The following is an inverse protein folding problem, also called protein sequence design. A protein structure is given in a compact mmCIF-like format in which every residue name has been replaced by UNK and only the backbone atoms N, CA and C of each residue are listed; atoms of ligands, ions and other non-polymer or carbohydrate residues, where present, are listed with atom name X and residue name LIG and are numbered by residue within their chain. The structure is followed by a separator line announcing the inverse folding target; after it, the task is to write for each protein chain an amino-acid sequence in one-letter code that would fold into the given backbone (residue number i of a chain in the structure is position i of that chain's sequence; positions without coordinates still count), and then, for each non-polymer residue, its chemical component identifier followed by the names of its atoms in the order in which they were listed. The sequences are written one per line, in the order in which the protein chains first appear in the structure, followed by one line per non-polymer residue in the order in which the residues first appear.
data_IF_960939597149
#
_entry.id   IF_960939597149
#
_cell.length_a   1.000
_cell.length_b   1.000
_cell.length_c   1.000
_cell.angle_alpha   90.00
_cell.angle_beta   90.00
_cell.angle_gamma   90.00
#
_symmetry.space_group_name_H-M   'P 1'
#
loop_
_entity.id
_entity.type
_entity.pdbx_description
1 polymer ?
#
# COMPACT_ATOMS: atom_id res chain seq x y z
N UNK A 1 -15.80 -3.73 11.88
CA UNK A 1 -15.87 -2.45 11.89
C UNK A 1 -16.04 -1.75 10.74
N UNK A 2 -16.18 -3.03 9.44
CA UNK A 2 -16.35 -3.06 8.03
C UNK A 2 -18.39 -2.40 7.71
N UNK A 3 -18.78 -3.07 8.56
CA UNK A 3 -20.31 -2.84 8.91
C UNK A 3 -21.32 -1.36 8.75
N UNK A 4 -20.50 -0.56 9.98
CA UNK A 4 -20.99 0.47 10.45
C UNK A 4 -20.55 1.17 9.37
N UNK A 5 -18.79 1.30 8.76
CA UNK A 5 -18.51 2.11 7.92
C UNK A 5 -19.26 1.76 6.31
N UNK A 6 -19.68 1.18 6.30
CA UNK A 6 -20.95 1.20 4.84
C UNK A 6 -21.98 1.83 5.07
N UNK A 7 -22.61 1.20 6.44
CA UNK A 7 -24.28 1.73 6.74
C UNK A 7 -23.71 3.19 6.63
N UNK A 8 -23.48 4.03 7.75
CA UNK A 8 -23.04 5.27 7.73
C UNK A 8 -22.78 6.31 6.28
N UNK A 9 -21.84 5.45 5.82
CA UNK A 9 -21.43 6.18 4.42
C UNK A 9 -22.69 5.72 3.34
N UNK A 10 -23.29 5.20 3.31
CA UNK A 10 -24.77 4.48 2.59
C UNK A 10 -25.85 5.74 2.85
N UNK A 11 -25.87 5.56 4.56
CA UNK A 11 -26.81 6.47 4.77
C UNK A 11 -26.84 8.34 4.54
N UNK A 12 -25.52 8.38 4.12
CA UNK A 12 -25.21 10.13 3.99
C UNK A 12 -25.45 10.29 2.54
N UNK A 13 -24.93 9.30 1.99
CA UNK A 13 -24.72 9.38 0.63
C UNK A 13 -26.40 9.22 0.17
N UNK A 14 -27.44 8.64 0.60
CA UNK A 14 -28.66 8.42 0.23
C UNK A 14 -29.18 9.82 0.78
N UNK A 15 -29.47 10.19 2.07
CA UNK A 15 -29.55 11.00 2.44
C UNK A 15 -29.48 12.43 1.62
N UNK A 16 -28.59 12.82 1.39
CA UNK A 16 -27.42 13.74 0.49
C UNK A 16 -28.36 13.82 -0.92
N UNK A 17 -28.04 12.40 -1.33
CA UNK A 17 -28.92 12.29 -2.90
C UNK A 17 -30.11 13.16 -2.86
N UNK A 18 -30.75 12.42 -1.73
CA UNK A 18 -32.56 12.83 -1.21
C UNK A 18 -32.58 14.64 -1.31
N UNK A 19 -32.21 14.49 -0.88
CA UNK A 19 -31.77 16.41 -0.47
C UNK A 19 -31.67 17.19 -1.65
N UNK A 20 -30.78 16.62 -2.18
CA UNK A 20 -29.83 17.16 -3.36
C UNK A 20 -30.03 16.77 -4.25
N UNK A 21 -30.91 16.28 -5.51
CA UNK A 21 -31.05 15.33 -6.57
C UNK A 21 -30.04 15.96 -7.80
N UNK A 22 -29.93 17.54 -7.45
CA UNK A 22 -28.86 18.24 -8.82
C UNK A 22 -27.72 18.33 -7.76
N UNK A 23 -26.63 18.02 -8.30
CA UNK A 23 -25.44 18.12 -7.59
C UNK A 23 -24.96 19.65 -7.56
N UNK A 24 -25.58 20.60 -8.80
CA UNK A 24 -25.46 21.97 -9.09
C UNK A 24 -25.99 22.66 -7.69
N UNK A 25 -27.20 22.08 -7.24
CA UNK A 25 -28.33 23.05 -6.04
C UNK A 25 -27.41 22.56 -4.63
N UNK A 26 -26.43 21.64 -4.71
CA UNK A 26 -25.69 21.05 -3.39
C UNK A 26 -24.69 22.00 -3.23
N UNK A 27 -24.46 22.50 -1.93
CA UNK A 27 -23.44 23.14 -1.12
C UNK A 27 -21.80 22.58 -1.93
N UNK A 28 -21.21 23.75 -2.02
CA UNK A 28 -19.82 23.34 -2.46
C UNK A 28 -20.11 22.51 -4.04
N UNK A 29 -21.08 21.99 -4.53
CA UNK A 29 -21.67 21.61 -5.84
C UNK A 29 -21.08 19.50 -5.62
N UNK A 30 -21.16 19.74 -4.26
CA UNK A 30 -21.24 17.66 -4.23
C UNK A 30 -22.04 16.85 -4.22
N UNK A 31 -21.51 15.54 -4.89
CA UNK A 31 -22.07 14.73 -4.79
C UNK A 31 -22.14 13.46 -3.65
N UNK A 32 -23.19 12.80 -3.60
CA UNK A 32 -23.57 12.61 -2.31
C UNK A 32 -22.45 11.87 -1.83
N UNK A 33 -21.49 10.79 -2.66
CA UNK A 33 -20.56 9.90 -2.41
C UNK A 33 -18.98 11.30 -1.83
N UNK A 34 -18.83 12.08 -2.22
CA UNK A 34 -17.98 13.32 -2.14
C UNK A 34 -18.49 14.00 -0.56
N UNK A 35 -20.16 14.34 -0.16
CA UNK A 35 -20.47 14.34 1.06
C UNK A 35 -19.91 13.41 2.22
N UNK A 36 -20.49 12.10 1.31
CA UNK A 36 -19.85 10.91 2.93
C UNK A 36 -18.51 10.48 2.90
N UNK A 37 -17.67 11.05 2.07
CA UNK A 37 -16.37 10.83 2.50
C UNK A 37 -15.67 11.63 3.17
N UNK A 38 -16.60 13.27 2.62
CA UNK A 38 -16.14 14.51 3.46
C UNK A 38 -16.46 14.02 4.92
N UNK A 39 -18.11 13.94 5.36
CA UNK A 39 -18.71 13.16 7.07
C UNK A 39 -17.52 12.67 7.36
N UNK A 40 -17.05 11.42 7.20
CA UNK A 40 -16.11 10.72 7.68
C UNK A 40 -14.16 11.19 7.76
N UNK A 41 -14.05 11.74 6.70
CA UNK A 41 -12.55 11.99 6.68
C UNK A 41 -12.56 13.61 7.92
N UNK A 42 -13.27 14.27 7.82
CA UNK A 42 -12.89 15.28 8.59
C UNK A 42 -13.10 15.21 10.21
N UNK A 43 -14.14 14.40 11.15
CA UNK A 43 -13.64 13.52 12.15
C UNK A 43 -12.11 12.72 12.29
N UNK A 44 -12.03 12.14 11.01
CA UNK A 44 -10.91 11.71 11.00
C UNK A 44 -9.58 12.27 11.33
N UNK A 45 -9.70 13.67 10.64
CA UNK A 45 -8.28 14.74 10.22
C UNK A 45 -8.46 15.16 11.88
N UNK A 46 -9.38 15.74 12.35
CA UNK A 46 -9.52 16.14 13.44
C UNK A 46 -8.81 14.99 14.82
N UNK A 47 -9.10 13.53 14.29
CA UNK A 47 -8.54 12.47 15.16
C UNK A 47 -6.88 12.44 15.32
N UNK A 48 -6.51 13.04 13.67
CA UNK A 48 -4.57 12.94 13.49
C UNK A 48 -4.17 14.14 14.57
N UNK A 49 -5.15 15.31 14.41
CA UNK A 49 -4.64 16.50 15.22
C UNK A 49 -4.38 16.33 16.02
N UNK A 50 -5.04 15.33 17.10
CA UNK A 50 -5.69 15.23 18.52
C UNK A 50 -4.28 14.17 18.96
N UNK A 51 -4.12 12.89 18.19
CA UNK A 51 -3.32 11.72 18.35
C UNK A 51 -1.96 12.35 18.16
N UNK A 52 -1.98 13.85 17.26
CA UNK A 52 -0.05 14.46 16.89
C UNK A 52 0.23 14.97 18.66
N UNK A 53 -1.04 14.98 19.79
CA UNK A 53 -0.34 15.95 20.84
C UNK A 53 -0.47 15.06 21.96
N UNK A 54 -0.56 13.64 21.81
CA UNK A 54 -0.43 12.93 22.66
C UNK A 54 0.94 12.40 22.83
N UNK A 55 1.83 12.16 23.65
CA UNK A 55 3.06 11.72 23.90
C UNK A 55 3.10 10.19 24.14
N UNK A 56 4.57 10.01 22.59
CA UNK A 56 4.41 9.21 21.83
C UNK A 56 5.27 7.96 23.20
N UNK A 57 4.96 7.00 23.81
CA UNK A 57 5.02 5.88 24.40
C UNK A 57 6.94 5.24 23.74
N UNK A 58 7.66 5.22 24.79
CA UNK A 58 8.83 4.83 24.21
C UNK A 58 8.87 3.17 23.28
N UNK A 59 9.34 3.36 22.41
CA UNK A 59 9.37 1.74 21.21
C UNK A 59 9.81 0.91 22.00
N UNK A 60 9.68 0.02 22.41
CA UNK A 60 10.38 -1.61 22.70
C UNK A 60 10.04 -1.63 24.40
N UNK A 61 9.70 -0.32 24.78
CA UNK A 61 9.33 -0.68 26.52
C UNK A 61 9.14 -2.23 26.73
N UNK A 62 7.86 -2.51 26.33
CA UNK A 62 6.79 -3.67 26.61
C UNK A 62 7.73 -4.98 26.26
N UNK A 63 8.72 -4.86 25.15
CA UNK A 63 9.03 -5.99 25.19
C UNK A 63 10.90 -5.79 25.57
N UNK A 64 11.13 -5.06 26.52
CA UNK A 64 12.85 -4.59 27.24
C UNK A 64 13.84 -4.25 26.44
N UNK A 65 13.61 -3.93 24.71
CA UNK A 65 14.01 -3.41 23.78
C UNK A 65 13.83 -1.64 23.82
N UNK A 66 14.89 -0.97 24.04
CA UNK A 66 15.34 0.38 23.73
C UNK A 66 15.07 0.43 22.33
N UNK A 67 14.21 0.97 21.49
CA UNK A 67 14.94 0.96 20.04
C UNK A 67 15.35 2.47 19.80
N UNK A 68 16.86 2.60 19.36
CA UNK A 68 17.34 3.77 19.32
C UNK A 68 16.51 4.37 18.30
N UNK A 69 16.52 6.06 18.29
CA UNK A 69 15.30 6.64 18.02
C UNK A 69 16.93 7.20 16.82
N UNK A 70 15.91 7.06 15.87
CA UNK A 70 17.04 7.95 14.18
C UNK A 70 17.06 8.93 14.35
N UNK A 71 18.09 9.54 14.00
CA UNK A 71 18.47 10.93 14.19
C UNK A 71 17.42 11.85 12.98
N UNK A 72 17.55 11.09 11.77
CA UNK A 72 17.30 11.76 10.91
C UNK A 72 15.79 11.18 10.37
N UNK A 73 14.84 10.93 10.48
CA UNK A 73 13.69 9.57 10.42
C UNK A 73 13.47 9.92 8.80
N UNK A 74 12.87 11.42 8.28
CA UNK A 74 12.75 11.93 7.39
C UNK A 74 13.81 11.54 6.13
N UNK A 75 14.88 11.22 6.55
CA UNK A 75 16.22 10.98 5.14
C UNK A 75 16.27 9.41 5.28
N UNK A 76 15.08 8.82 6.40
CA UNK A 76 15.46 7.22 5.99
C UNK A 76 13.85 7.15 5.42
N UNK A 77 12.74 7.72 5.42
CA UNK A 77 11.62 7.64 4.87
C UNK A 77 12.01 7.65 3.11
N UNK A 78 12.93 9.10 2.99
CA UNK A 78 13.40 9.46 1.61
C UNK A 78 13.96 8.71 0.63
N UNK A 79 15.00 8.04 1.86
CA UNK A 79 15.59 6.58 0.89
C UNK A 79 14.86 5.38 0.46
N UNK A 80 13.53 5.33 1.57
CA UNK A 80 13.38 4.25 1.31
C UNK A 80 11.68 4.44 -0.25
N UNK A 81 11.22 5.53 0.13
CA UNK A 81 10.25 5.82 -0.98
C UNK A 81 11.09 5.72 -2.36
N UNK A 82 12.65 6.28 -2.41
CA UNK A 82 13.25 6.11 -3.36
C UNK A 82 13.58 4.80 -4.03
N UNK A 83 13.79 4.07 -3.36
CA UNK A 83 14.11 2.64 -3.07
C UNK A 83 13.10 1.66 -3.56
N UNK A 84 11.59 2.74 -3.61
CA UNK A 84 10.68 2.12 -4.24
C UNK A 84 10.39 2.59 -5.60
N UNK A 85 10.31 3.93 -5.79
CA UNK A 85 10.28 4.49 -7.14
C UNK A 85 11.25 4.05 -8.61
N UNK A 86 10.60 3.38 -9.65
CA UNK A 86 11.08 3.03 -10.78
C UNK A 86 12.05 3.96 -11.10
N UNK A 87 13.48 3.62 -12.14
CA UNK A 87 14.59 4.43 -12.04
C UNK A 87 15.18 5.09 -11.09
N UNK A 88 14.49 5.46 -9.53
CA UNK A 88 15.51 5.31 -8.55
C UNK A 88 15.83 4.86 -7.86
N UNK A 89 15.38 3.79 -8.16
CA UNK A 89 15.72 2.44 -7.15
C UNK A 89 16.66 2.04 -7.74
N UNK A 90 17.07 2.36 -9.16
CA UNK A 90 18.31 1.73 -9.89
C UNK A 90 19.98 2.41 -9.27
N UNK A 91 19.61 3.67 -8.43
CA UNK A 91 20.57 4.78 -8.32
C UNK A 91 20.82 3.78 -6.65
N UNK A 92 19.91 3.49 -6.18
CA UNK A 92 19.32 2.66 -4.71
C UNK A 92 20.61 1.69 -4.65
N UNK A 93 20.02 0.56 -5.61
CA UNK A 93 20.78 -0.86 -6.08
C UNK A 93 22.42 -0.75 -6.19
N UNK A 94 23.04 0.26 -7.21
CA UNK A 94 23.98 0.46 -7.16
C UNK A 94 24.87 1.22 -6.15
N UNK A 95 23.50 1.34 -5.13
CA UNK A 95 24.49 2.46 -3.93
C UNK A 95 25.21 0.85 -2.85
N UNK A 96 23.82 0.24 -3.02
CA UNK A 96 23.74 -0.67 -2.03
C UNK A 96 24.41 -2.14 -2.20
N UNK A 97 25.27 -1.81 -3.20
CA UNK A 97 25.97 -2.97 -4.48
C UNK A 97 25.34 -4.10 -4.76
N UNK A 98 23.90 -4.24 -5.21
CA UNK A 98 22.96 -4.92 -5.84
C UNK A 98 23.69 -5.22 -7.41
N UNK A 99 22.98 -6.46 -7.66
CA UNK A 99 23.27 -6.69 -9.39
C UNK A 99 22.34 -6.17 -9.83
N UNK A 100 23.10 -5.00 -11.02
CA UNK A 100 22.06 -4.53 -11.88
C UNK A 100 21.78 -5.30 -12.88
N UNK A 101 22.25 -6.33 -13.76
CA UNK A 101 21.66 -7.05 -14.42
C UNK A 101 21.05 -7.99 -14.10
N UNK A 102 20.83 -8.55 -13.34
CA UNK A 102 20.09 -9.72 -12.29
C UNK A 102 18.61 -8.56 -12.53
N UNK A 103 18.21 -6.91 -12.08
CA UNK A 103 17.36 -6.42 -11.81
C UNK A 103 17.09 -5.88 -13.40
N UNK A 104 17.82 -5.49 -14.53
CA UNK A 104 17.14 -6.01 -15.46
C UNK A 104 16.84 -6.79 -16.13
N UNK A 105 17.45 -8.16 -15.90
CA UNK A 105 16.44 -9.47 -16.84
C UNK A 105 15.54 -9.81 -16.07
N UNK A 106 15.51 -9.36 -14.40
CA UNK A 106 13.85 -9.28 -14.22
C UNK A 106 12.81 -8.32 -14.55
N UNK A 107 13.20 -7.12 -14.68
CA UNK A 107 12.41 -5.85 -15.34
C UNK A 107 11.87 -6.52 -16.89
N UNK A 108 13.09 -7.19 -18.04
CA UNK A 108 12.61 -8.09 -19.03
C UNK A 108 11.24 -8.84 -18.70
N UNK A 109 11.60 -9.99 -18.11
CA UNK A 109 10.62 -11.15 -17.62
C UNK A 109 9.67 -10.74 -17.69
N UNK A 110 9.44 -9.70 -16.37
CA UNK A 110 8.37 -8.96 -15.95
C UNK A 110 7.60 -8.27 -16.88
N UNK A 111 8.20 -7.47 -17.41
CA UNK A 111 7.38 -7.09 -18.66
C UNK A 111 6.90 -7.55 -20.34
N UNK A 112 7.43 -9.09 -20.48
CA UNK A 112 7.30 -9.80 -21.52
C UNK A 112 6.35 -10.59 -21.12
N UNK A 113 5.69 -10.93 -19.74
CA UNK A 113 5.16 -11.98 -19.16
C UNK A 113 3.87 -10.68 -19.33
N UNK A 114 3.88 -9.54 -18.54
CA UNK A 114 2.48 -8.32 -18.63
C UNK A 114 2.31 -8.24 -20.24
N UNK A 115 3.10 -8.43 -21.14
CA UNK A 115 2.46 -8.31 -22.50
C UNK A 115 2.16 -9.45 -22.83
N UNK A 116 2.57 -10.85 -22.72
CA UNK A 116 2.05 -11.88 -22.76
C UNK A 116 0.54 -11.96 -22.20
N UNK A 117 0.58 -11.59 -21.09
CA UNK A 117 -0.85 -11.53 -20.13
C UNK A 117 -2.33 -10.52 -21.00
N UNK A 118 -1.66 -9.19 -20.94
CA UNK A 118 -2.47 -8.42 -21.72
C UNK A 118 -2.75 -8.80 -22.89
N UNK A 119 -1.91 -9.43 -23.96
CA UNK A 119 -2.51 -9.80 -25.07
C UNK A 119 -3.74 -11.14 -24.95
N UNK A 120 -3.22 -11.77 -24.19
CA UNK A 120 -4.05 -13.44 -23.93
C UNK A 120 -5.53 -12.78 -22.97
N UNK A 121 -5.16 -11.75 -22.07
CA UNK A 121 -6.87 -11.25 -21.36
C UNK A 121 -7.54 -10.20 -21.82
N UNK A 122 -6.74 -9.45 -22.86
CA UNK A 122 -7.39 -8.04 -23.44
C UNK A 122 -7.44 -6.77 -22.46
N UNK A 123 -6.66 -6.64 -21.79
CA UNK A 123 -6.76 -6.70 -20.40
C UNK A 123 -4.98 -5.70 -20.04
N UNK A 124 -5.07 -5.10 -20.45
CA UNK A 124 -3.33 -4.01 -20.76
C UNK A 124 -3.49 -3.35 -19.41
N UNK A 125 -4.31 -2.38 -18.86
CA UNK A 125 -4.33 -1.34 -17.61
C UNK A 125 -3.53 -2.64 -16.14
N UNK A 126 -4.40 -3.55 -15.71
CA UNK A 126 -4.30 -4.61 -15.02
C UNK A 126 -2.84 -5.17 -14.63
N UNK A 127 -2.78 -6.04 -16.03
CA UNK A 127 -1.37 -6.40 -16.42
C UNK A 127 -0.02 -5.25 -16.35
N UNK A 128 -0.36 -4.22 -16.53
CA UNK A 128 1.08 -2.69 -16.72
C UNK A 128 0.96 -2.68 -14.88
N UNK A 129 -0.21 -2.15 -14.11
CA UNK A 129 -0.09 -2.72 -12.86
C UNK A 129 0.18 -3.24 -11.91
N UNK A 130 0.15 -4.93 -12.30
CA UNK A 130 0.66 -5.66 -11.45
C UNK A 130 2.31 -5.54 -11.88
N UNK A 131 2.56 -5.24 -13.15
CA UNK A 131 3.99 -5.75 -13.53
C UNK A 131 4.81 -4.61 -13.16
N UNK A 132 4.21 -3.60 -12.21
CA UNK A 132 4.87 -2.59 -11.74
C UNK A 132 5.58 -3.08 -10.47
N UNK A 133 4.30 -3.33 -9.75
CA UNK A 133 3.69 -3.34 -8.21
C UNK A 133 5.10 -4.77 -8.46
N UNK A 134 5.08 -6.17 -8.81
CA UNK A 134 6.15 -6.99 -8.80
C UNK A 134 6.98 -6.34 -9.29
N UNK A 135 7.87 -5.95 -10.50
CA UNK A 135 9.00 -5.19 -10.29
C UNK A 135 9.80 -4.20 -9.08
N UNK A 136 8.74 -3.56 -8.39
CA UNK A 136 9.16 -2.63 -6.96
C UNK A 136 9.81 -3.72 -6.24
N UNK A 137 8.56 -4.65 -6.08
CA UNK A 137 8.70 -5.77 -4.56
C UNK A 137 10.16 -6.35 -5.22
N UNK A 138 10.15 -6.55 -6.35
CA UNK A 138 11.85 -7.35 -6.85
C UNK A 138 12.58 -6.51 -5.89
N UNK A 139 12.98 -5.20 -6.80
CA UNK A 139 13.94 -4.22 -6.77
C UNK A 139 13.86 -4.63 -4.69
N UNK A 140 13.10 -3.66 -4.32
CA UNK A 140 13.32 -3.75 -3.17
C UNK A 140 13.76 -4.77 -1.87
N UNK A 141 13.80 -6.47 -2.66
CA UNK A 141 13.58 -6.98 -2.30
C UNK A 141 15.41 -7.61 -2.25
N UNK A 142 16.00 -7.42 -3.63
CA UNK A 142 17.48 -7.03 -4.11
C UNK A 142 18.34 -5.94 -3.25
N UNK A 143 17.18 -4.72 -2.84
CA UNK A 143 18.16 -4.20 -2.11
C UNK A 143 18.30 -4.28 -0.84
N UNK A 144 17.54 -4.74 0.23
CA UNK A 144 17.08 -5.17 1.45
C UNK A 144 18.36 -6.51 1.52
N UNK A 145 18.34 -7.35 0.38
CA UNK A 145 19.53 -8.40 -0.02
C UNK A 145 21.12 -7.83 0.52
N UNK A 146 21.28 -6.69 -0.46
CA UNK A 146 22.69 -5.88 -0.59
C UNK A 146 23.06 -5.37 0.93
N UNK A 147 21.84 -4.70 1.48
CA UNK A 147 22.16 -3.70 2.78
C UNK A 147 21.92 -4.40 3.94
N UNK A 148 20.83 -5.49 4.31
CA UNK A 148 20.79 -5.89 5.35
C UNK A 148 20.40 -7.74 5.19
N UNK A 149 21.09 -8.14 5.15
CA UNK A 149 21.12 -9.81 4.93
C UNK A 149 19.97 -10.91 5.68
N UNK A 150 20.45 -9.80 7.40
CA UNK A 150 19.53 -10.65 8.16
C UNK A 150 17.59 -10.39 7.96
N UNK A 151 17.15 -9.01 7.66
CA UNK A 151 16.21 -9.13 7.19
C UNK A 151 15.74 -9.46 6.26
N UNK A 152 16.36 -9.69 5.29
CA UNK A 152 15.82 -10.45 3.87
C UNK A 152 15.88 -12.04 4.15
N UNK A 153 16.46 -12.45 5.35
CA UNK A 153 16.20 -13.69 5.93
C UNK A 153 15.37 -13.75 6.45
N UNK A 154 14.83 -12.67 7.83
CA UNK A 154 13.82 -13.08 8.08
C UNK A 154 12.82 -13.30 7.39
N UNK A 155 12.14 -12.47 6.39
CA UNK A 155 11.75 -11.98 5.43
C UNK A 155 11.34 -13.30 4.50
N UNK A 156 12.02 -13.68 4.06
CA UNK A 156 12.16 -14.55 2.53
C UNK A 156 12.50 -15.76 2.89
N UNK A 157 13.30 -15.59 3.69
CA UNK A 157 13.57 -17.07 4.20
C UNK A 157 13.09 -18.24 5.38
N UNK A 158 11.89 -17.40 6.35
CA UNK A 158 11.50 -18.09 7.38
C UNK A 158 9.98 -18.14 7.13
N UNK A 159 9.76 -20.00 7.04
CA UNK A 159 8.57 -20.37 6.91
C UNK A 159 7.38 -19.91 6.96
N UNK A 160 7.40 -19.36 8.38
CA UNK A 160 6.24 -18.42 8.95
C UNK A 160 5.90 -17.63 8.19
N UNK A 161 7.00 -16.56 8.04
CA UNK A 161 6.80 -15.08 7.50
C UNK A 161 6.23 -15.63 5.89
N UNK A 162 6.73 -16.51 5.30
CA UNK A 162 6.53 -17.18 3.68
C UNK A 162 4.83 -17.54 3.85
N UNK A 163 4.51 -18.26 4.73
CA UNK A 163 2.95 -18.78 4.88
C UNK A 163 2.32 -17.45 5.41
N UNK A 164 2.81 -16.72 6.48
CA UNK A 164 2.08 -15.74 6.86
C UNK A 164 1.33 -14.93 5.30
N UNK A 165 2.91 -14.46 4.71
CA UNK A 165 2.83 -13.76 3.41
C UNK A 165 1.81 -14.00 2.08
N UNK A 166 1.42 -15.64 2.07
CA UNK A 166 0.74 -16.35 1.15
C UNK A 166 -0.61 -16.24 1.77
N UNK A 167 -1.13 -16.37 2.89
CA UNK A 167 -2.01 -17.07 3.75
C UNK A 167 -2.76 -15.51 3.44
N UNK A 168 -2.26 -14.33 3.82
CA UNK A 168 -3.15 -13.21 4.29
C UNK A 168 -3.81 -12.76 2.89
N UNK A 169 -2.99 -12.57 1.52
CA UNK A 169 -3.58 -12.74 0.16
C UNK A 169 -4.83 -13.05 0.09
N UNK A 170 -4.55 -14.87 0.65
CA UNK A 170 -5.41 -15.74 0.01
C UNK A 170 -6.80 -15.72 0.62
N UNK A 171 -6.64 -15.34 2.28
CA UNK A 171 -8.28 -14.76 3.08
C UNK A 171 -8.44 -13.59 2.51
N UNK A 172 -7.95 -12.56 2.12
CA UNK A 172 -8.35 -11.42 1.59
C UNK A 172 -9.53 -11.43 0.52
N UNK A 173 -8.53 -12.15 -0.40
CA UNK A 173 -8.94 -12.89 -2.04
C UNK A 173 -10.51 -13.67 -2.01
N UNK A 174 -10.28 -14.58 -0.85
CA UNK A 174 -11.73 -15.21 -0.66
C UNK A 174 -12.74 -14.05 -0.02
N UNK A 175 -12.69 -13.30 0.80
CA UNK A 175 -13.04 -12.31 1.57
C UNK A 175 -13.64 -11.62 0.73
N UNK A 176 -13.16 -11.32 0.07
CA UNK A 176 -13.74 -9.58 -0.94
C UNK A 176 -13.95 -10.29 -2.05
N UNK A 177 -13.18 -11.87 -2.70
CA UNK A 177 -14.61 -12.32 -3.93
C UNK A 177 -15.73 -12.52 -3.79
N UNK A 178 -15.66 -13.70 -2.46
CA UNK A 178 -17.10 -13.93 -1.70
C UNK A 178 -18.27 -12.65 -1.54
N UNK A 179 -17.43 -11.55 -0.85
CA UNK A 179 -18.15 -10.62 -0.66
C UNK A 179 -18.46 -9.93 -1.81
N UNK A 180 -18.38 -9.96 -3.20
CA UNK A 180 -18.64 -9.11 -3.94
C UNK A 180 -19.89 -9.71 -4.99
N UNK A 181 -19.66 -11.33 -4.86
CA UNK A 181 -20.22 -12.52 -5.59
C UNK A 181 -22.01 -12.56 -4.94
N UNK A 182 -21.70 -12.52 -3.95
CA UNK A 182 -23.10 -13.04 -2.55
C UNK A 182 -23.93 -11.40 -2.38
N UNK A 183 -23.45 -10.38 -2.81
CA UNK A 183 -24.41 -9.20 -2.78
C UNK A 183 -24.98 -9.34 -4.33
#
# INVERSE_FOLDING_TARGET
GGGIGLFLGGFIMETWNGTYPDPGTSPLNLKGWQAAFLAVGIPGILMAIWVRTLKEPIRGISEGLVAKEHPAPFSVLKEEFASMLPFFNLMGLKRDGASLPLNFAAAAVIIIFAIFLSWLTNTASQWIALGIGVYVTFSWAQSIQARDAATFHMIFKSKAMICTMVAFPSIAFVTYGVGYWTA
#
